data_IF_887472961984
#
_entry.id   IF_887472961984
#
_cell.length_a   1.000
_cell.length_b   1.000
_cell.length_c   1.000
_cell.angle_alpha   90.00
_cell.angle_beta   90.00
_cell.angle_gamma   90.00
#
_symmetry.space_group_name_H-M   'P 1'
#
loop_
_entity.id
_entity.type
_entity.pdbx_description
1 polymer ?
#
# COMPACT_ATOMS: atom_id res chain seq x y z
N UNK A 1 -44.71 -36.56 3.44
CA UNK A 1 -42.69 -36.16 3.09
C UNK A 1 -42.67 -34.93 3.18
N UNK A 2 -41.92 -34.14 3.89
CA UNK A 2 -41.74 -33.04 4.59
C UNK A 2 -40.09 -32.78 5.44
N UNK A 3 -39.15 -32.92 4.18
CA UNK A 3 -37.98 -32.80 4.58
C UNK A 3 -36.97 -33.04 3.42
N UNK A 4 -37.18 -31.96 2.41
CA UNK A 4 -36.24 -31.99 0.94
C UNK A 4 -36.08 -30.59 0.61
N UNK A 5 -36.94 -29.28 1.24
CA UNK A 5 -36.74 -28.15 0.72
C UNK A 5 -36.16 -27.13 1.80
N UNK A 6 -35.69 -27.36 2.38
CA UNK A 6 -34.92 -26.65 3.88
C UNK A 6 -33.13 -26.96 4.30
N UNK A 7 -32.81 -27.49 3.08
CA UNK A 7 -31.41 -27.72 3.40
C UNK A 7 -30.40 -27.15 2.48
N UNK A 8 -30.83 -25.99 1.23
CA UNK A 8 -30.09 -25.40 0.12
C UNK A 8 -29.85 -24.39 0.92
N UNK A 9 -30.60 -23.58 1.73
CA UNK A 9 -30.61 -21.83 1.71
C UNK A 9 -29.39 -21.51 2.93
N UNK A 10 -29.49 -23.08 3.73
CA UNK A 10 -27.91 -22.50 4.47
C UNK A 10 -27.27 -22.75 4.15
N UNK A 11 -26.41 -23.20 2.70
CA UNK A 11 -25.16 -22.80 2.64
C UNK A 11 -24.77 -22.01 2.00
N UNK A 12 -25.67 -20.77 1.56
CA UNK A 12 -25.14 -19.58 1.03
C UNK A 12 -24.76 -18.41 1.56
N UNK A 13 -24.80 -18.44 3.33
CA UNK A 13 -24.34 -17.60 4.20
C UNK A 13 -23.03 -17.99 4.88
N UNK A 14 -22.38 -19.00 4.24
CA UNK A 14 -21.03 -19.52 4.63
C UNK A 14 -19.93 -18.27 3.67
N UNK A 15 -20.68 -17.20 2.37
CA UNK A 15 -19.24 -16.98 1.90
C UNK A 15 -19.35 -15.54 2.26
N UNK A 16 -20.20 -15.12 3.67
CA UNK A 16 -19.73 -13.80 4.00
C UNK A 16 -18.98 -13.55 5.21
N UNK A 17 -17.61 -14.02 5.41
CA UNK A 17 -16.29 -13.98 5.84
C UNK A 17 -15.21 -14.07 5.44
N UNK A 18 -15.48 -12.84 4.19
CA UNK A 18 -14.18 -12.64 4.02
C UNK A 18 -13.24 -12.78 2.78
N UNK A 19 -13.91 -13.49 2.22
CA UNK A 19 -13.42 -14.10 0.54
C UNK A 19 -14.23 -14.01 -0.18
N UNK A 20 -14.73 -12.42 -0.28
CA UNK A 20 -15.42 -12.13 -2.04
C UNK A 20 -13.84 -12.26 -3.09
N UNK A 21 -14.29 -12.34 -4.45
CA UNK A 21 -12.97 -12.66 -5.48
C UNK A 21 -12.90 -10.95 -5.16
N UNK A 22 -11.38 -10.82 -4.92
CA UNK A 22 -10.73 -9.43 -4.99
C UNK A 22 -10.70 -9.32 -6.04
N UNK A 23 -11.34 -8.03 -6.85
CA UNK A 23 -11.22 -7.66 -7.98
C UNK A 23 -9.39 -6.89 -8.48
N UNK A 24 -9.09 -7.26 -9.76
CA UNK A 24 -7.37 -7.02 -9.83
C UNK A 24 -7.58 -5.41 -9.57
N UNK A 25 -8.80 -4.98 -9.66
CA UNK A 25 -9.12 -3.15 -9.73
C UNK A 25 -8.92 -2.21 -8.07
N UNK A 26 -9.59 -3.86 -7.51
CA UNK A 26 -9.28 -3.34 -5.90
C UNK A 26 -8.52 -3.59 -5.19
N UNK A 27 -7.04 -4.59 -5.96
CA UNK A 27 -6.18 -4.77 -5.54
C UNK A 27 -5.03 -3.66 -6.04
N UNK A 28 -5.57 -3.47 -6.81
CA UNK A 28 -4.59 -1.92 -7.41
C UNK A 28 -4.51 -0.74 -6.65
N UNK A 29 -5.87 -0.34 -6.82
CA UNK A 29 -6.01 0.67 -5.36
C UNK A 29 -5.94 0.45 -4.24
N UNK A 30 -5.81 -0.65 -3.81
CA UNK A 30 -5.39 -0.89 -2.38
C UNK A 30 -3.69 -0.75 -2.44
N UNK A 31 -2.72 -1.21 -3.40
CA UNK A 31 -1.33 -0.58 -3.78
C UNK A 31 -1.41 0.71 -3.77
N UNK A 32 -1.92 1.41 -4.65
CA UNK A 32 -2.17 3.09 -4.41
C UNK A 32 -2.41 3.54 -3.30
N UNK A 33 -3.19 2.68 -2.43
CA UNK A 33 -3.53 3.40 -0.77
C UNK A 33 -2.46 2.83 -0.31
N UNK A 34 -1.75 2.52 -0.08
CA UNK A 34 -0.72 1.65 0.90
C UNK A 34 0.44 2.64 0.21
N UNK A 35 1.01 3.06 -1.25
CA UNK A 35 1.82 4.20 -1.41
C UNK A 35 1.57 5.46 -0.45
N UNK A 36 0.41 5.84 -0.67
CA UNK A 36 0.14 7.07 -0.12
C UNK A 36 -0.16 6.90 1.52
N UNK A 37 -0.18 6.05 1.98
CA UNK A 37 -0.07 5.57 3.19
C UNK A 37 1.69 5.69 3.68
N UNK A 38 2.07 5.38 2.97
CA UNK A 38 3.10 5.58 3.21
C UNK A 38 3.94 6.54 3.22
N UNK A 39 3.54 7.49 2.47
CA UNK A 39 3.95 9.28 2.11
C UNK A 39 3.39 9.90 3.25
N UNK A 40 2.02 9.54 4.12
CA UNK A 40 1.57 10.18 4.68
C UNK A 40 2.50 9.56 6.48
N UNK A 41 2.83 8.33 6.33
CA UNK A 41 3.54 7.97 7.43
C UNK A 41 5.48 8.75 7.48
N UNK A 42 5.86 8.94 6.36
CA UNK A 42 6.92 9.49 6.56
C UNK A 42 7.01 11.21 6.71
N UNK A 43 5.49 11.78 6.14
CA UNK A 43 5.27 13.15 6.33
C UNK A 43 5.28 13.20 7.23
N UNK A 44 4.07 12.70 8.51
CA UNK A 44 4.08 12.69 9.94
C UNK A 44 5.13 12.30 11.19
N UNK A 45 5.94 11.48 10.55
CA UNK A 45 7.30 10.93 11.54
C UNK A 45 8.47 12.33 11.97
N UNK A 46 8.97 12.24 13.28
CA UNK A 46 9.84 13.16 13.28
C UNK A 46 11.47 12.72 12.06
N UNK A 47 11.66 11.70 12.32
CA UNK A 47 12.53 10.74 11.50
C UNK A 47 12.44 9.65 10.40
N UNK A 48 12.86 9.48 9.49
CA UNK A 48 13.33 8.22 8.91
C UNK A 48 13.01 7.03 9.44
N UNK A 49 13.55 6.94 10.96
CA UNK A 49 14.13 5.58 11.68
C UNK A 49 12.57 5.70 12.32
N UNK A 50 11.86 6.56 12.61
CA UNK A 50 10.31 6.50 13.56
C UNK A 50 9.84 5.78 12.77
N UNK A 51 9.81 6.55 11.28
CA UNK A 51 9.02 5.88 10.05
C UNK A 51 8.77 4.29 9.49
N UNK A 52 10.26 3.93 9.88
CA UNK A 52 10.66 2.51 10.20
C UNK A 52 9.71 1.40 10.04
N UNK A 53 9.39 1.04 11.20
CA UNK A 53 8.38 -0.02 11.42
C UNK A 53 6.95 -0.15 10.67
N UNK A 54 6.14 1.22 10.82
CA UNK A 54 4.96 1.53 10.06
C UNK A 54 5.49 0.65 8.29
N UNK A 55 6.73 1.86 7.82
CA UNK A 55 6.74 1.34 6.43
C UNK A 55 7.06 0.01 6.10
N UNK A 56 7.40 -1.29 7.51
CA UNK A 56 7.64 -2.33 7.04
C UNK A 56 6.79 -3.09 7.19
N UNK A 57 5.76 -2.67 7.91
CA UNK A 57 4.32 -3.43 7.74
C UNK A 57 3.32 -2.72 6.68
N UNK A 58 3.69 -1.71 6.16
CA UNK A 58 3.27 -1.68 4.57
C UNK A 58 3.91 -2.11 3.22
N UNK A 59 4.99 -2.47 3.50
CA UNK A 59 5.47 -3.08 2.82
C UNK A 59 5.09 -4.56 2.58
N UNK A 60 4.86 -5.10 3.99
CA UNK A 60 4.66 -6.69 3.96
C UNK A 60 2.99 -6.47 3.60
N UNK A 61 2.28 -5.59 3.85
CA UNK A 61 1.21 -5.37 3.42
C UNK A 61 0.80 -5.48 1.48
N UNK A 62 2.19 -4.55 1.39
CA UNK A 62 2.52 -4.62 -0.77
C UNK A 62 2.73 -5.43 -0.55
N UNK A 63 3.20 -6.75 -0.63
CA UNK A 63 3.54 -7.83 -0.94
C UNK A 63 2.21 -8.87 -1.11
N UNK A 64 1.67 -8.62 0.08
CA UNK A 64 0.61 -9.77 -0.13
C UNK A 64 -0.28 -9.24 -1.06
N UNK A 65 -0.53 -8.00 -1.29
CA UNK A 65 -1.14 -7.19 -2.78
C UNK A 65 -0.68 -7.84 -3.65
N UNK A 66 0.69 -8.10 -3.96
CA UNK A 66 1.00 -8.09 -5.14
C UNK A 66 1.12 -9.65 -5.41
N UNK A 67 0.92 -11.10 -4.46
CA UNK A 67 0.89 -12.03 -4.60
C UNK A 67 -0.50 -12.27 -4.73
N UNK A 68 -1.40 -11.51 -4.08
CA UNK A 68 -2.60 -11.97 -4.74
C UNK A 68 -3.34 -11.43 -5.99
N UNK A 69 -2.37 -10.25 -6.92
CA UNK A 69 -2.54 -10.08 -8.01
C UNK A 69 -1.77 -11.39 -9.15
N UNK A 70 -0.58 -11.22 -8.45
CA UNK A 70 0.27 -12.44 -9.37
C UNK A 70 -0.85 -13.61 -9.29
N UNK A 71 -1.64 -14.14 -8.44
CA UNK A 71 -2.71 -15.41 -8.13
C UNK A 71 -3.53 -15.38 -9.28
N UNK A 72 -3.78 -14.16 -9.47
CA UNK A 72 -4.74 -13.91 -10.34
C UNK A 72 -4.80 -14.38 -11.92
N UNK A 73 -3.41 -14.97 -12.23
CA UNK A 73 -2.86 -15.69 -13.41
C UNK A 73 -3.56 -14.40 -14.70
N UNK A 74 -3.37 -13.09 -14.74
CA UNK A 74 -3.97 -12.41 -16.08
C UNK A 74 -3.26 -12.11 -16.90
N UNK A 75 -3.79 -12.06 -18.03
CA UNK A 75 -3.00 -12.41 -19.35
C UNK A 75 -2.38 -10.98 -19.32
N UNK A 76 -1.35 -10.77 -20.46
CA UNK A 76 -0.68 -9.40 -20.74
C UNK A 76 -1.26 -8.53 -21.03
N UNK A 77 -2.25 -8.89 -21.71
CA UNK A 77 -3.65 -7.67 -22.53
C UNK A 77 -4.44 -7.68 -21.01
N UNK A 78 -4.89 -8.07 -20.05
CA UNK A 78 -5.63 -7.52 -18.65
C UNK A 78 -4.98 -6.79 -17.92
N UNK A 79 -3.49 -7.32 -18.15
CA UNK A 79 -2.22 -6.57 -17.12
C UNK A 79 -2.21 -5.33 -17.69
N UNK A 80 -1.53 -5.35 -18.90
CA UNK A 80 -1.55 -3.71 -19.88
C UNK A 80 -2.81 -3.04 -19.35
N UNK A 81 -4.08 -3.57 -19.55
CA UNK A 81 -5.41 -2.58 -19.65
C UNK A 81 -5.46 -2.11 -18.27
N UNK A 82 -5.25 -3.07 -16.79
CA UNK A 82 -5.30 -2.76 -15.41
C UNK A 82 -4.44 -1.66 -15.20
N UNK A 83 -2.73 -1.88 -15.57
CA UNK A 83 -1.87 -0.73 -15.66
C UNK A 83 -2.52 0.40 -16.35
N UNK A 84 -2.81 0.40 -17.03
CA UNK A 84 -3.13 1.38 -18.12
C UNK A 84 -4.25 2.23 -17.26
N UNK A 85 -5.50 1.78 -17.20
CA UNK A 85 -6.50 2.60 -15.95
C UNK A 85 -5.91 3.00 -15.12
N UNK A 86 -4.78 2.76 -14.42
CA UNK A 86 -4.59 2.83 -12.73
C UNK A 86 -2.94 4.15 -12.59
N UNK A 87 -2.58 3.80 -13.96
CA UNK A 87 -1.28 4.72 -14.52
C UNK A 87 -0.91 5.81 -14.01
N UNK A 88 -2.03 6.77 -13.70
CA UNK A 88 -1.90 7.99 -13.88
C UNK A 88 -2.16 8.15 -12.00
N UNK A 89 -3.00 7.52 -11.30
CA UNK A 89 -3.15 7.50 -10.14
C UNK A 89 -1.74 6.57 -9.29
N UNK A 90 -0.75 5.73 -9.71
CA UNK A 90 0.11 5.15 -9.39
C UNK A 90 1.39 5.99 -9.53
N UNK A 91 1.43 6.76 -10.85
CA UNK A 91 2.54 7.54 -10.31
C UNK A 91 2.31 8.31 -9.83
N UNK A 92 1.07 9.26 -9.66
CA UNK A 92 0.71 10.48 -8.84
C UNK A 92 0.83 10.19 -7.35
N UNK A 93 0.82 8.68 -6.69
CA UNK A 93 1.25 8.47 -5.40
C UNK A 93 2.74 7.83 -5.42
N UNK A 94 2.95 7.43 -6.33
CA UNK A 94 4.68 7.59 -6.17
C UNK A 94 5.57 8.77 -6.48
N UNK A 95 5.37 10.01 -7.15
CA UNK A 95 5.71 11.20 -6.79
C UNK A 95 5.65 11.44 -5.77
N UNK A 96 4.22 11.41 -4.91
CA UNK A 96 4.16 11.72 -3.51
C UNK A 96 4.88 11.25 -2.38
N UNK A 97 5.06 10.60 -2.81
CA UNK A 97 6.03 9.29 -1.86
C UNK A 97 7.72 9.64 -1.75
N UNK A 98 7.50 10.25 -3.36
CA UNK A 98 9.63 10.07 -3.60
C UNK A 98 9.46 11.95 -3.21
N UNK A 99 8.65 12.35 -3.13
CA UNK A 99 8.89 14.27 -3.04
C UNK A 99 8.90 14.13 -0.91
N UNK A 100 8.16 13.33 -0.69
CA UNK A 100 8.28 13.28 0.64
C UNK A 100 9.20 12.56 1.35
N UNK A 101 9.96 11.98 0.57
CA UNK A 101 11.19 10.80 1.06
C UNK A 101 12.01 11.76 0.88
N UNK A 102 12.38 12.43 -0.33
CA UNK A 102 13.52 13.65 -0.73
C UNK A 102 13.56 14.53 0.81
N UNK A 103 12.36 15.02 0.63
CA UNK A 103 11.90 16.50 1.62
C UNK A 103 12.46 16.01 3.32
N UNK A 104 12.17 14.70 3.88
CA UNK A 104 12.49 14.32 4.99
C UNK A 104 14.51 13.91 5.02
N UNK A 105 14.75 13.41 4.10
CA UNK A 105 16.02 13.24 4.17
C UNK A 105 16.47 14.43 3.59
N UNK A 106 16.38 15.03 3.29
CA UNK A 106 17.06 16.58 3.20
C UNK A 106 16.83 17.41 4.91
N UNK A 107 15.63 17.28 5.01
CA UNK A 107 15.67 18.33 6.69
C UNK A 107 16.52 17.47 7.75
N UNK A 108 16.33 16.33 7.59
CA UNK A 108 16.83 15.59 8.66
C UNK A 108 18.41 16.25 8.32
N UNK A 109 19.19 16.24 7.13
CA UNK A 109 20.62 16.59 7.10
C UNK A 109 21.03 17.95 7.02
N UNK A 110 20.01 18.91 6.90
CA UNK A 110 19.81 20.09 7.09
C UNK A 110 20.36 20.03 9.00
N UNK A 111 19.07 19.69 9.58
CA UNK A 111 18.72 19.58 11.30
C UNK A 111 20.37 18.76 11.62
N UNK A 112 21.00 18.01 11.02
CA UNK A 112 22.44 17.94 11.38
C UNK A 112 23.27 18.46 11.04
N UNK A 113 23.66 19.25 10.11
CA UNK A 113 24.41 20.40 10.10
C UNK A 113 24.20 21.68 10.48
N UNK A 114 23.17 22.07 11.15
CA UNK A 114 22.38 23.47 11.85
C UNK A 114 23.65 22.89 13.28
N UNK A 115 23.24 21.70 13.47
CA UNK A 115 23.50 20.95 14.56
C UNK A 115 25.21 20.99 15.05
N UNK A 116 25.74 20.36 14.08
CA UNK A 116 27.38 20.46 13.97
C UNK A 116 28.26 21.99 14.20
N UNK A 117 26.94 22.84 13.29
CA UNK A 117 27.78 24.35 13.16
C UNK A 117 27.26 24.91 14.42
N UNK A 118 26.83 24.72 15.61
CA UNK A 118 26.04 25.51 16.90
C UNK A 118 26.81 24.66 17.87
N UNK A 119 27.82 23.49 17.41
CA UNK A 119 28.72 23.16 18.35
C UNK A 119 30.22 24.25 18.60
N UNK A 120 30.55 24.34 20.10
CA UNK A 120 31.75 25.12 19.88
C UNK A 120 33.00 24.21 19.80
N UNK A 121 33.56 24.63 18.97
CA UNK A 121 34.98 23.87 18.60
C UNK A 121 35.75 24.01 19.78
N UNK A 122 36.31 22.59 19.92
CA UNK A 122 37.34 22.45 20.49
C UNK A 122 38.58 23.58 20.78
#
# INVERSE_FOLDING_TARGET
>A
MKYLLTSCLLLACLCLTGCGPQSPDALIKEQISIINETADTVEAADSLDDAKASMEKLSKRGEAVTAKLDALNLSDSEKAELMQRHQKDLMSAMMRLQKVMISKTFNEAKSGMDFMKSMPLP
#
